data_IF_246778200657
#
_entry.id   IF_246778200657
#
_cell.length_a   1.000
_cell.length_b   1.000
_cell.length_c   1.000
_cell.angle_alpha   90.00
_cell.angle_beta   90.00
_cell.angle_gamma   90.00
#
_symmetry.space_group_name_H-M   'P 1'
#
loop_
_entity.id
_entity.type
_entity.pdbx_description
1 polymer ?
#
# COMPACT_ATOMS: atom_id res chain seq x y z
N UNK A 1 16.20 46.42 -10.25
CA UNK A 1 16.23 45.12 -9.37
C UNK A 1 16.67 44.30 -10.28
N UNK A 2 18.07 43.54 -10.27
CA UNK A 2 17.99 42.33 -10.75
C UNK A 2 17.33 41.29 -10.23
N UNK A 3 16.41 40.22 -10.64
CA UNK A 3 16.19 39.06 -10.26
C UNK A 3 17.12 38.20 -10.80
N UNK A 4 17.84 37.66 -9.70
CA UNK A 4 19.05 36.22 -10.09
C UNK A 4 17.88 35.16 -10.20
N UNK A 5 18.07 34.46 -11.46
CA UNK A 5 17.23 32.97 -11.02
C UNK A 5 18.16 31.87 -10.52
N UNK A 6 17.16 30.91 -9.23
CA UNK A 6 17.39 30.14 -8.72
C UNK A 6 18.35 28.92 -9.45
N UNK A 7 19.54 29.04 -9.66
CA UNK A 7 20.26 27.89 -10.36
C UNK A 7 20.13 26.69 -9.03
N UNK A 8 19.23 25.90 -9.13
CA UNK A 8 19.25 24.50 -8.30
C UNK A 8 17.98 23.95 -8.80
N UNK A 9 17.11 23.79 -9.65
CA UNK A 9 15.90 22.72 -9.45
C UNK A 9 15.73 21.95 -10.60
N UNK A 10 17.28 21.27 -11.03
CA UNK A 10 17.11 20.03 -11.07
C UNK A 10 17.01 18.95 -10.18
N UNK A 11 15.99 17.94 -10.45
CA UNK A 11 15.51 16.60 -9.57
C UNK A 11 17.10 15.85 -8.89
N UNK A 12 16.98 15.34 -8.38
CA UNK A 12 18.17 14.42 -8.15
C UNK A 12 17.47 13.46 -9.39
N UNK A 13 18.42 13.05 -9.96
CA UNK A 13 18.69 11.85 -10.88
C UNK A 13 18.01 10.73 -9.82
N UNK A 14 16.96 9.43 -10.08
CA UNK A 14 17.12 8.62 -9.12
C UNK A 14 18.18 8.11 -9.67
N UNK A 15 18.84 7.26 -8.58
CA UNK A 15 19.82 6.11 -8.62
C UNK A 15 19.18 4.63 -9.24
N UNK A 16 19.70 4.72 -10.14
CA UNK A 16 18.96 3.12 -11.08
C UNK A 16 19.93 2.16 -10.39
N UNK A 17 21.45 2.30 -9.77
CA UNK A 17 22.32 1.27 -9.78
C UNK A 17 21.81 0.15 -8.25
N UNK A 18 23.14 -0.02 -7.46
CA UNK A 18 23.35 -0.64 -6.37
C UNK A 18 23.21 0.50 -5.17
N UNK A 19 22.34 1.44 -4.87
CA UNK A 19 22.51 2.47 -4.04
C UNK A 19 22.79 1.80 -2.36
N UNK A 20 23.66 2.96 -2.23
CA UNK A 20 23.91 2.74 -0.43
C UNK A 20 22.54 2.68 0.42
N UNK A 21 22.04 1.72 1.16
CA UNK A 21 21.52 2.04 2.50
C UNK A 21 21.47 2.60 2.74
N UNK A 22 20.28 3.28 3.27
CA UNK A 22 19.92 4.68 3.96
C UNK A 22 18.74 4.58 5.23
N UNK A 23 18.86 5.17 6.68
CA UNK A 23 17.35 5.15 6.96
C UNK A 23 16.66 6.11 6.40
N UNK A 24 15.27 6.07 5.89
CA UNK A 24 14.22 6.71 4.86
C UNK A 24 13.75 7.81 6.27
N UNK A 25 14.44 8.97 5.66
CA UNK A 25 13.49 10.08 6.89
C UNK A 25 12.17 10.36 7.00
N UNK A 26 11.30 9.79 6.07
CA UNK A 26 9.76 9.35 6.64
C UNK A 26 9.22 8.27 6.97
N UNK A 27 9.83 6.97 6.61
CA UNK A 27 9.04 5.69 7.01
C UNK A 27 10.16 5.42 7.99
N UNK A 28 11.26 5.63 8.63
CA UNK A 28 12.47 5.47 9.04
C UNK A 28 12.94 3.91 8.92
N UNK A 29 12.56 3.24 7.82
CA UNK A 29 12.98 1.92 7.74
C UNK A 29 14.11 2.05 7.04
N UNK A 30 15.32 1.24 6.89
CA UNK A 30 16.77 0.76 6.48
C UNK A 30 16.56 0.40 5.06
N UNK A 31 16.48 1.21 3.80
CA UNK A 31 16.20 1.02 2.48
C UNK A 31 17.29 1.74 1.75
N UNK A 32 17.17 0.84 0.68
CA UNK A 32 17.89 1.86 -0.73
C UNK A 32 17.97 3.12 -0.51
N UNK A 33 18.99 3.94 -0.83
CA UNK A 33 18.85 5.08 -0.81
C UNK A 33 18.11 5.32 -2.33
N UNK A 34 17.22 6.26 -2.31
CA UNK A 34 16.76 7.04 -4.04
C UNK A 34 17.20 8.45 -4.29
N UNK A 35 16.78 9.57 -3.53
CA UNK A 35 16.75 10.76 -3.59
C UNK A 35 16.22 11.50 -1.99
N UNK A 36 17.03 12.52 -2.01
CA UNK A 36 16.51 13.14 -0.82
C UNK A 36 16.03 12.61 0.78
N UNK A 37 17.36 11.65 1.16
CA UNK A 37 16.91 10.93 2.32
C UNK A 37 15.67 9.69 2.10
N UNK A 38 14.81 9.97 0.94
CA UNK A 38 13.88 8.71 0.93
C UNK A 38 14.00 7.81 0.34
N UNK A 39 13.96 6.63 0.42
CA UNK A 39 13.44 5.04 -0.23
C UNK A 39 12.43 5.51 -1.19
N UNK A 40 12.82 4.83 -1.95
CA UNK A 40 11.70 4.89 -3.41
C UNK A 40 10.46 5.19 -3.43
N UNK A 41 9.97 4.34 -2.47
CA UNK A 41 8.43 4.31 -2.10
C UNK A 41 8.27 5.71 -1.77
N UNK A 42 8.95 6.42 -0.98
CA UNK A 42 8.23 7.67 -0.41
C UNK A 42 8.82 8.91 -1.22
N UNK A 43 10.16 8.81 -1.92
CA UNK A 43 10.40 9.67 -3.05
C UNK A 43 9.10 9.59 -4.05
N UNK A 44 8.31 8.51 -4.86
CA UNK A 44 7.83 8.84 -5.68
C UNK A 44 6.23 9.10 -5.07
N UNK A 45 5.79 9.30 -4.28
CA UNK A 45 4.75 9.89 -2.89
C UNK A 45 5.15 11.11 -2.74
N UNK A 46 6.40 11.72 -2.47
CA UNK A 46 6.69 13.09 -2.40
C UNK A 46 6.23 13.60 -3.64
N UNK A 47 7.38 13.16 -4.36
CA UNK A 47 7.36 13.64 -5.98
C UNK A 47 5.98 14.01 -6.77
N UNK A 48 5.12 12.61 -6.28
CA UNK A 48 3.41 12.55 -7.19
C UNK A 48 2.78 13.76 -6.22
N UNK A 49 3.16 14.07 -5.16
CA UNK A 49 2.07 15.14 -4.20
C UNK A 49 2.77 16.98 -4.90
N UNK A 50 3.91 16.89 -5.49
CA UNK A 50 4.23 17.77 -6.15
C UNK A 50 5.41 18.36 -5.06
N UNK A 51 6.05 17.86 -4.57
CA UNK A 51 6.99 17.69 -4.00
C UNK A 51 7.00 19.28 -2.62
N UNK A 52 5.90 18.92 -1.60
CA UNK A 52 5.35 19.58 -0.56
C UNK A 52 6.78 19.45 0.36
N UNK A 53 6.91 20.76 0.96
CA UNK A 53 8.06 20.88 2.37
C UNK A 53 7.93 19.66 2.90
N UNK A 54 6.75 19.45 3.37
CA UNK A 54 6.95 17.69 4.61
C UNK A 54 6.15 16.58 3.16
N UNK A 55 7.07 15.80 3.95
CA UNK A 55 6.85 14.07 2.96
C UNK A 55 5.79 13.74 3.56
N UNK A 56 4.41 13.58 2.50
CA UNK A 56 2.96 12.81 3.03
C UNK A 56 3.70 11.42 3.89
N UNK A 57 3.01 11.07 4.43
CA UNK A 57 3.03 10.02 5.77
C UNK A 57 3.04 8.72 5.16
N UNK A 58 3.71 7.73 5.78
CA UNK A 58 3.73 6.16 5.12
C UNK A 58 2.42 6.02 5.12
N UNK A 59 2.28 5.07 3.56
CA UNK A 59 0.40 4.61 4.02
C UNK A 59 0.79 3.23 5.13
N UNK A 60 0.36 3.41 5.85
CA UNK A 60 0.54 2.42 7.16
C UNK A 60 0.09 1.29 6.46
N UNK A 61 1.37 0.42 6.83
CA UNK A 61 1.26 -1.09 6.31
C UNK A 61 0.47 -1.94 6.95
N UNK A 62 -0.81 -2.19 7.14
CA UNK A 62 -1.30 -2.19 8.27
C UNK A 62 -2.44 -1.79 8.31
N UNK A 63 -3.89 -2.39 7.23
CA UNK A 63 -4.93 -2.87 7.82
C UNK A 63 -5.28 -4.62 7.32
N UNK A 64 -4.32 -5.48 7.63
CA UNK A 64 -4.48 -6.41 7.64
C UNK A 64 -5.10 -7.04 8.79
N UNK A 65 -5.13 -6.21 10.11
CA UNK A 65 -6.23 -6.69 11.02
C UNK A 65 -7.77 -6.67 10.59
N UNK A 66 -8.32 -6.02 9.88
CA UNK A 66 -9.88 -6.71 9.51
C UNK A 66 -9.65 -7.95 8.65
N UNK A 67 -9.13 -8.86 8.50
CA UNK A 67 -9.30 -9.94 7.18
C UNK A 67 -10.10 -11.21 8.04
N UNK A 68 -9.87 -11.19 9.64
CA UNK A 68 -10.11 -12.55 9.93
C UNK A 68 -11.66 -12.12 10.66
N UNK A 69 -12.38 -11.44 10.39
CA UNK A 69 -13.50 -10.50 11.12
C UNK A 69 -14.50 -10.82 9.67
N UNK A 70 -13.52 -10.36 8.45
CA UNK A 70 -14.32 -10.52 6.87
C UNK A 70 -14.24 -11.89 6.47
N UNK A 71 -13.60 -12.87 7.04
CA UNK A 71 -13.63 -14.35 6.72
C UNK A 71 -14.41 -14.85 7.41
N UNK A 72 -14.87 -14.27 8.92
CA UNK A 72 -16.11 -14.79 9.80
C UNK A 72 -16.83 -14.37 9.25
N UNK A 73 -17.40 -13.19 8.94
CA UNK A 73 -18.74 -12.45 8.09
C UNK A 73 -18.79 -13.47 6.75
N UNK A 74 -17.79 -13.75 6.27
CA UNK A 74 -18.06 -14.41 4.60
C UNK A 74 -18.55 -15.98 5.13
N UNK A 75 -17.64 -16.55 5.89
CA UNK A 75 -18.21 -17.86 6.30
C UNK A 75 -19.83 -18.01 6.91
N UNK A 76 -20.05 -16.99 7.72
CA UNK A 76 -21.53 -16.69 8.44
C UNK A 76 -22.85 -16.33 6.97
N UNK A 77 -22.16 -15.81 6.08
CA UNK A 77 -22.85 -15.43 5.38
C UNK A 77 -22.95 -16.18 4.11
N UNK A 78 -21.99 -17.57 3.82
CA UNK A 78 -21.74 -18.96 2.94
C UNK A 78 -22.36 -19.73 3.73
N UNK A 79 -22.93 -19.94 4.83
CA UNK A 79 -23.30 -20.78 5.85
C UNK A 79 -24.11 -21.90 5.53
N UNK A 80 -24.80 -21.71 3.77
CA UNK A 80 -25.61 -22.63 3.15
C UNK A 80 -24.72 -23.50 2.13
N UNK A 81 -23.67 -22.76 1.70
CA UNK A 81 -22.97 -23.57 0.42
C UNK A 81 -23.55 -23.19 -0.70
N UNK A 82 -24.35 -22.50 -0.72
CA UNK A 82 -25.30 -22.26 -1.98
C UNK A 82 -25.58 -20.87 -2.52
N UNK A 83 -24.67 -20.05 -1.59
CA UNK A 83 -25.08 -18.40 -2.69
C UNK A 83 -23.93 -18.74 -3.68
N UNK A 84 -23.99 -18.10 -4.72
CA UNK A 84 -23.51 -17.60 -5.72
C UNK A 84 -22.37 -16.89 -5.16
N UNK A 85 -21.03 -16.62 -5.57
CA UNK A 85 -19.85 -15.24 -5.05
C UNK A 85 -20.88 -13.87 -5.70
N UNK A 86 -21.50 -13.39 -6.13
CA UNK A 86 -22.11 -12.26 -6.39
C UNK A 86 -23.05 -11.91 -5.64
N UNK A 87 -23.82 -12.62 -5.16
CA UNK A 87 -25.19 -12.47 -4.10
C UNK A 87 -23.99 -12.27 -2.79
N UNK A 88 -23.33 -13.02 -2.48
CA UNK A 88 -22.04 -12.71 -1.12
C UNK A 88 -21.51 -11.57 -1.05
N UNK A 89 -21.05 -11.32 -2.29
CA UNK A 89 -20.16 -9.89 -2.59
C UNK A 89 -20.78 -8.43 -2.39
N UNK A 90 -22.10 -9.04 -2.72
CA UNK A 90 -23.72 -7.66 -2.56
C UNK A 90 -23.92 -7.64 -1.35
N UNK A 91 -23.75 -8.98 -0.41
CA UNK A 91 -23.92 -9.20 1.21
C UNK A 91 -22.89 -8.20 1.89
N UNK A 92 -21.90 -8.67 1.51
CA UNK A 92 -20.71 -8.49 1.97
C UNK A 92 -20.06 -6.66 1.94
N UNK A 93 -20.72 -6.34 0.59
CA UNK A 93 -20.27 -4.89 0.46
C UNK A 93 -19.13 -4.70 -0.46
N UNK A 94 -18.67 -6.10 -1.11
CA UNK A 94 -17.00 -6.04 -1.16
C UNK A 94 -17.33 -6.83 -2.75
N UNK A 95 -16.27 -7.07 -3.58
CA UNK A 95 -15.95 -7.39 -5.21
C UNK A 95 -16.04 -8.52 -4.70
N UNK A 96 -16.71 -9.01 -6.16
CA UNK A 96 -16.77 -10.78 -6.64
C UNK A 96 -15.32 -11.02 -6.07
N UNK A 97 -14.17 -10.20 -6.69
CA UNK A 97 -12.75 -10.73 -6.58
C UNK A 97 -12.64 -11.27 -5.14
N UNK A 98 -12.95 -10.99 -4.70
CA UNK A 98 -12.35 -10.63 -2.91
C UNK A 98 -13.04 -11.80 -2.51
N UNK A 99 -14.41 -12.48 -2.93
CA UNK A 99 -15.15 -13.17 -2.58
C UNK A 99 -14.29 -14.50 -3.11
N UNK A 100 -13.92 -14.27 -4.20
CA UNK A 100 -13.07 -15.65 -4.72
C UNK A 100 -12.01 -15.65 -4.02
N UNK A 101 -11.11 -14.46 -3.56
CA UNK A 101 -10.35 -14.59 -2.73
C UNK A 101 -10.13 -15.60 -1.76
N UNK A 102 -11.44 -15.10 -0.87
CA UNK A 102 -11.41 -15.83 0.60
C UNK A 102 -12.19 -16.97 0.08
N UNK A 103 -12.83 -17.62 -0.68
CA UNK A 103 -13.01 -19.25 -1.18
C UNK A 103 -11.60 -19.71 -1.18
N UNK A 104 -10.91 -19.27 -2.11
CA UNK A 104 -9.73 -19.92 -2.76
C UNK A 104 -8.32 -20.32 -1.04
N UNK A 105 -8.52 -19.22 -0.33
CA UNK A 105 -8.04 -19.54 1.26
C UNK A 105 -8.67 -20.33 2.31
N UNK A 106 -10.19 -20.51 2.04
CA UNK A 106 -10.77 -21.50 2.95
C UNK A 106 -10.31 -23.03 2.13
N UNK A 107 -10.46 -22.79 0.91
CA UNK A 107 -9.91 -24.49 0.24
C UNK A 107 -8.63 -24.57 0.60
N UNK A 108 -7.44 -23.85 1.29
CA UNK A 108 -6.08 -23.98 1.33
C UNK A 108 -6.36 -24.03 2.98
N UNK A 109 -7.38 -24.14 3.46
CA UNK A 109 -7.56 -24.44 5.05
C UNK A 109 -6.82 -23.36 5.76
N UNK A 110 -6.81 -21.96 5.48
CA UNK A 110 -6.84 -21.04 6.03
C UNK A 110 -8.00 -21.00 7.02
N UNK A 111 -8.55 -21.49 7.97
CA UNK A 111 -9.61 -21.42 8.97
C UNK A 111 -9.07 -20.10 9.46
N UNK A 112 -10.19 -19.21 9.97
CA UNK A 112 -9.63 -17.97 10.74
C UNK A 112 -10.10 -17.96 12.15
N UNK A 113 -9.42 -18.37 12.76
CA UNK A 113 -9.26 -18.47 14.58
C UNK A 113 -10.21 -17.76 15.09
#
# INVERSE_FOLDING_TARGET
MNTVPLAGDTPPKPNTGKGRLIICRNCREEKRYYADHLCSACWKRWDGAGRPAEVPPPRKRGQAAAMPSRLRDYVIASDSGTMSAAKTAKRLGVSPRTVYRYRARLRQGEVPA
#
